data_IF_863285503575
#
_entry.id   IF_863285503575
#
_cell.length_a   1.000
_cell.length_b   1.000
_cell.length_c   1.000
_cell.angle_alpha   90.00
_cell.angle_beta   90.00
_cell.angle_gamma   90.00
#
_symmetry.space_group_name_H-M   'P 1'
#
loop_
_entity.id
_entity.type
_entity.pdbx_description
1 polymer ?
#
# COMPACT_ATOMS: atom_id res chain seq x y z
N UNK A 1 -7.34 -11.05 -15.71
CA UNK A 1 -6.74 -9.41 -16.07
C UNK A 1 -6.46 -9.21 -14.90
N UNK A 2 -5.92 -8.35 -14.51
CA UNK A 2 -4.91 -7.51 -13.66
C UNK A 2 -6.23 -6.53 -13.63
N UNK A 3 -6.57 -6.23 -11.96
CA UNK A 3 -7.40 -5.23 -11.85
C UNK A 3 -6.36 -4.01 -12.21
N UNK A 4 -6.89 -2.70 -12.29
CA UNK A 4 -6.62 -1.21 -12.52
C UNK A 4 -5.48 -0.82 -11.18
N UNK A 5 -5.92 -1.76 -9.69
CA UNK A 5 -4.76 -1.34 -8.50
C UNK A 5 -3.75 -2.12 -8.56
N UNK A 6 -3.78 -2.91 -9.06
CA UNK A 6 -2.47 -4.24 -8.80
C UNK A 6 -1.73 -3.50 -10.55
N UNK A 7 -2.32 -3.24 -11.24
CA UNK A 7 -1.86 -2.31 -12.30
C UNK A 7 -0.40 -0.88 -12.08
N UNK A 8 -1.50 -0.19 -11.09
CA UNK A 8 -0.88 0.92 -10.68
C UNK A 8 0.26 0.86 -9.47
N UNK A 9 0.07 -0.50 -8.63
CA UNK A 9 1.53 -0.31 -7.99
C UNK A 9 2.36 -1.32 -8.30
N UNK A 10 2.02 -2.32 -9.25
CA UNK A 10 3.15 -2.41 -10.17
C UNK A 10 3.74 -1.54 -11.01
N UNK A 11 3.42 -0.67 -11.62
CA UNK A 11 3.49 0.71 -12.35
C UNK A 11 4.98 0.82 -11.34
N UNK A 12 4.06 1.36 -9.96
CA UNK A 12 4.94 1.87 -8.84
C UNK A 12 6.58 0.91 -8.74
N UNK A 13 6.11 -0.25 -8.05
CA UNK A 13 7.46 -0.55 -7.77
C UNK A 13 8.34 -1.05 -9.27
N UNK A 14 8.18 -0.81 -10.72
CA UNK A 14 8.97 -0.93 -11.30
C UNK A 14 9.95 0.06 -11.56
N UNK A 15 9.01 1.17 -11.56
CA UNK A 15 9.96 2.79 -11.69
C UNK A 15 10.30 2.67 -10.40
N UNK A 16 10.53 1.87 -9.04
CA UNK A 16 10.93 2.20 -8.04
C UNK A 16 12.46 1.22 -8.37
N UNK A 17 12.07 0.35 -9.07
CA UNK A 17 13.21 -0.78 -9.72
C UNK A 17 14.61 -0.18 -10.08
N UNK A 18 13.60 0.82 -11.20
CA UNK A 18 14.73 1.14 -12.12
C UNK A 18 15.20 2.39 -11.29
N UNK A 19 14.57 3.22 -10.29
CA UNK A 19 15.77 4.14 -9.61
C UNK A 19 16.54 3.71 -9.02
N UNK A 20 16.80 2.15 -8.10
CA UNK A 20 17.91 1.94 -7.33
C UNK A 20 18.39 1.46 -8.28
N UNK A 21 18.90 1.02 -9.79
CA UNK A 21 20.02 0.60 -10.57
C UNK A 21 20.49 1.79 -10.65
N UNK A 22 21.91 0.72 -11.04
CA UNK A 22 23.43 1.33 -11.41
C UNK A 22 22.91 3.16 -12.20
N UNK A 23 22.97 2.49 -13.74
CA UNK A 23 22.35 3.10 -14.95
C UNK A 23 21.05 3.37 -14.98
N UNK A 24 20.70 4.40 -15.95
CA UNK A 24 19.47 4.89 -16.42
C UNK A 24 18.44 5.15 -15.24
N UNK A 25 19.29 5.52 -14.04
CA UNK A 25 18.09 5.71 -12.48
C UNK A 25 16.82 6.02 -13.19
N UNK A 26 16.43 7.16 -13.82
CA UNK A 26 15.42 8.00 -13.94
C UNK A 26 14.97 8.02 -15.38
N UNK A 27 13.49 7.10 -15.38
CA UNK A 27 12.88 6.47 -16.76
C UNK A 27 12.30 7.71 -17.26
N UNK A 28 12.54 8.06 -18.54
CA UNK A 28 11.76 8.73 -19.27
C UNK A 28 10.32 8.02 -19.95
N UNK A 29 9.65 8.97 -20.33
CA UNK A 29 8.27 9.11 -20.64
C UNK A 29 8.34 8.16 -22.31
N UNK A 30 9.61 8.62 -23.19
CA UNK A 30 9.86 8.25 -24.49
C UNK A 30 10.43 6.82 -24.46
N UNK A 31 10.54 5.99 -23.46
CA UNK A 31 11.35 4.48 -23.13
C UNK A 31 10.60 4.31 -22.40
N UNK A 32 10.23 4.21 -20.75
CA UNK A 32 9.18 3.56 -20.12
C UNK A 32 8.06 3.75 -20.56
N UNK A 33 7.06 4.48 -21.48
CA UNK A 33 5.79 3.93 -21.52
C UNK A 33 5.96 2.90 -22.97
N UNK A 34 7.07 2.78 -23.47
CA UNK A 34 6.70 2.30 -24.21
C UNK A 34 7.01 0.39 -23.62
N UNK A 35 7.72 0.56 -23.02
CA UNK A 35 8.11 -0.87 -22.50
C UNK A 35 6.95 -1.30 -21.24
N UNK A 36 6.13 0.09 -20.74
CA UNK A 36 4.73 -0.34 -20.04
C UNK A 36 3.46 -0.89 -20.97
N UNK A 37 3.72 -0.35 -22.09
CA UNK A 37 2.57 -0.83 -22.93
C UNK A 37 2.45 -1.93 -23.71
N UNK A 38 3.63 -2.29 -23.99
CA UNK A 38 4.09 -3.90 -24.22
C UNK A 38 3.83 -5.30 -23.33
N UNK A 39 4.22 -4.74 -22.04
CA UNK A 39 4.32 -5.50 -20.90
C UNK A 39 2.66 -5.27 -20.42
N UNK A 40 2.03 -4.65 -20.00
CA UNK A 40 0.58 -4.52 -19.61
C UNK A 40 -0.46 -4.77 -20.47
N UNK A 41 -0.26 -4.59 -22.01
CA UNK A 41 -1.02 -4.63 -23.35
C UNK A 41 -2.05 -4.07 -22.79
N UNK A 42 -1.72 -2.56 -22.94
CA UNK A 42 -2.89 -1.59 -22.76
C UNK A 42 -2.40 -0.71 -23.68
N UNK A 43 -3.09 0.53 -23.78
CA UNK A 43 -3.42 1.93 -24.83
C UNK A 43 -2.44 2.48 -23.57
N UNK A 44 -1.85 3.85 -24.42
CA UNK A 44 -0.67 4.79 -23.89
C UNK A 44 -1.40 5.85 -23.00
N UNK A 45 -2.86 6.19 -23.09
CA UNK A 45 -3.55 6.78 -22.35
C UNK A 45 -4.24 6.30 -21.06
N UNK A 46 -4.38 4.45 -20.98
CA UNK A 46 -4.61 4.11 -19.82
C UNK A 46 -3.62 4.26 -18.59
N UNK A 47 -2.41 4.23 -19.12
CA UNK A 47 -0.64 3.99 -18.40
C UNK A 47 -0.59 5.28 -17.83
N UNK A 48 -0.81 6.55 -18.67
CA UNK A 48 -0.35 8.05 -18.23
C UNK A 48 -1.58 8.16 -17.45
N UNK A 49 -2.96 7.79 -17.70
CA UNK A 49 -3.72 8.33 -16.51
C UNK A 49 -3.71 7.44 -15.13
N UNK A 50 -2.69 6.04 -15.14
CA UNK A 50 -2.32 5.60 -14.02
C UNK A 50 -1.26 5.89 -13.71
N UNK A 51 -0.11 6.45 -13.90
CA UNK A 51 0.87 7.64 -13.98
C UNK A 51 0.03 8.70 -12.79
N UNK A 52 -0.97 9.29 -12.97
CA UNK A 52 -1.07 10.53 -12.96
C UNK A 52 -1.93 9.92 -11.30
N UNK A 53 -2.62 9.11 -11.38
CA UNK A 53 -3.51 8.59 -10.29
C UNK A 53 -2.47 7.97 -9.48
N UNK A 54 -1.29 7.68 -9.66
CA UNK A 54 -0.12 7.48 -8.44
C UNK A 54 0.62 8.55 -7.79
N UNK A 55 0.52 9.87 -9.08
CA UNK A 55 1.05 11.11 -8.54
C UNK A 55 0.21 11.52 -6.77
N UNK A 56 -1.51 11.44 -7.62
CA UNK A 56 -1.86 12.30 -6.80
C UNK A 56 -2.14 11.36 -5.48
N UNK A 57 -1.42 9.89 -5.40
CA UNK A 57 -1.66 8.90 -4.31
C UNK A 57 -0.31 8.97 -3.73
N UNK A 58 0.51 10.07 -4.35
CA UNK A 58 2.27 10.18 -3.42
C UNK A 58 3.01 9.00 -3.99
N UNK A 59 2.67 8.18 -4.57
CA UNK A 59 3.35 7.19 -5.11
C UNK A 59 5.20 7.63 -5.80
N UNK A 60 4.97 8.44 -6.46
CA UNK A 60 5.56 8.83 -7.19
C UNK A 60 5.73 10.59 -7.60
N UNK A 61 6.41 11.22 -8.35
CA UNK A 61 6.60 12.16 -8.67
C UNK A 61 6.36 12.10 -10.48
N UNK A 62 6.41 12.88 -10.95
CA UNK A 62 6.08 13.43 -12.23
C UNK A 62 7.22 14.58 -12.94
N UNK A 63 8.24 14.79 -13.31
CA UNK A 63 9.01 15.71 -13.63
C UNK A 63 8.92 16.06 -15.56
N UNK A 64 8.46 17.34 -15.63
CA UNK A 64 8.16 17.83 -17.04
C UNK A 64 9.56 17.98 -17.17
N UNK A 65 10.57 16.90 -18.00
CA UNK A 65 11.89 17.53 -18.24
C UNK A 65 12.15 18.88 -19.63
N UNK A 66 11.28 18.22 -20.27
CA UNK A 66 11.30 18.35 -21.97
C UNK A 66 9.55 19.09 -21.77
N UNK A 67 9.74 20.83 -21.89
CA UNK A 67 8.43 21.51 -22.29
C UNK A 67 8.19 21.23 -23.81
N UNK A 68 7.16 20.70 -24.10
CA UNK A 68 6.27 20.65 -25.18
C UNK A 68 6.07 22.00 -25.70
N UNK A 69 7.05 21.68 -27.18
CA UNK A 69 7.19 23.45 -28.19
C UNK A 69 5.80 23.34 -28.66
N UNK A 70 5.13 24.88 -28.76
CA UNK A 70 4.63 25.18 -29.51
C UNK A 70 4.77 25.91 -30.68
N UNK A 71 4.97 24.88 -31.60
CA UNK A 71 5.44 25.19 -32.71
C UNK A 71 3.91 25.06 -33.70
N UNK A 72 3.90 26.41 -34.57
CA UNK A 72 2.60 26.56 -35.02
C UNK A 72 2.20 25.13 -36.46
N UNK A 73 2.83 24.50 -36.86
CA UNK A 73 2.24 23.53 -37.35
C UNK A 73 2.08 21.98 -36.51
N UNK A 74 0.47 22.17 -36.24
CA UNK A 74 -0.58 20.91 -35.89
C UNK A 74 -0.67 19.88 -36.53
N UNK A 75 0.99 19.04 -36.56
CA UNK A 75 0.31 17.95 -36.53
C UNK A 75 0.60 16.51 -35.90
N UNK A 76 1.48 17.07 -35.25
CA UNK A 76 2.11 15.91 -34.01
C UNK A 76 2.57 17.17 -32.87
N UNK A 77 1.06 16.79 -32.36
CA UNK A 77 1.69 18.13 -30.78
C UNK A 77 2.81 16.87 -29.72
N UNK A 78 3.76 17.72 -29.66
CA UNK A 78 4.91 17.47 -28.87
C UNK A 78 4.15 17.26 -27.79
N UNK A 79 3.89 16.25 -26.94
CA UNK A 79 3.60 15.67 -25.76
C UNK A 79 4.49 16.25 -24.65
N UNK A 80 5.52 16.56 -24.84
CA UNK A 80 7.13 16.76 -24.21
C UNK A 80 7.43 15.64 -23.80
N UNK A 81 8.53 15.31 -23.00
CA UNK A 81 9.27 14.52 -21.86
C UNK A 81 9.33 14.76 -20.10
N UNK A 82 8.35 13.54 -19.86
CA UNK A 82 8.20 13.10 -18.22
C UNK A 82 9.38 12.48 -17.89
N UNK A 83 9.70 12.85 -16.63
CA UNK A 83 10.38 11.59 -15.81
C UNK A 83 9.84 11.22 -15.06
N UNK A 84 9.65 9.85 -14.23
CA UNK A 84 9.14 9.63 -13.06
C UNK A 84 10.00 8.85 -12.18
N UNK A 85 9.43 9.54 -10.94
CA UNK A 85 10.32 9.07 -9.59
C UNK A 85 9.91 8.34 -8.67
N UNK A 86 10.05 7.38 -8.15
CA UNK A 86 9.28 7.10 -6.48
C UNK A 86 9.57 7.89 -5.25
N UNK A 87 8.62 8.47 -4.67
CA UNK A 87 8.13 8.93 -3.69
C UNK A 87 9.09 9.14 -2.36
N UNK A 88 9.94 8.07 -2.36
CA UNK A 88 10.96 7.89 -1.25
C UNK A 88 12.10 8.56 -0.93
N UNK A 89 12.40 8.95 0.41
CA UNK A 89 13.49 10.26 0.37
C UNK A 89 14.72 9.64 0.32
N UNK A 90 14.96 8.35 0.40
CA UNK A 90 16.77 8.22 0.26
C UNK A 90 16.75 7.38 -1.62
N UNK A 91 15.52 7.24 -2.16
CA UNK A 91 15.33 7.67 -3.54
C UNK A 91 15.81 8.77 -4.32
N UNK A 92 15.20 9.78 -3.16
CA UNK A 92 15.43 11.36 -4.07
C UNK A 92 16.33 11.77 -3.65
N UNK A 93 17.11 11.16 -2.31
CA UNK A 93 18.51 12.00 -2.40
C UNK A 93 19.68 11.34 -3.30
N UNK A 94 19.62 9.81 -3.59
CA UNK A 94 20.25 9.13 -4.35
C UNK A 94 20.05 9.45 -5.70
N UNK A 95 19.05 9.93 -6.55
CA UNK A 95 18.66 10.26 -7.52
C UNK A 95 19.51 11.59 -7.80
N UNK A 96 19.14 12.31 -6.44
CA UNK A 96 19.86 14.04 -6.45
C UNK A 96 21.35 13.79 -6.64
N UNK A 97 21.92 13.00 -6.17
CA UNK A 97 23.72 12.68 -6.44
C UNK A 97 23.52 12.46 -7.42
N UNK A 98 23.42 11.66 -8.19
CA UNK A 98 23.51 11.02 -9.66
C UNK A 98 23.20 12.33 -10.94
N UNK A 99 22.15 12.62 -10.94
CA UNK A 99 21.43 13.66 -11.51
C UNK A 99 22.55 14.84 -11.41
N UNK A 100 22.86 15.54 -10.14
CA UNK A 100 24.28 16.65 -10.14
C UNK A 100 25.59 16.25 -10.43
N UNK A 101 25.96 14.77 -10.38
CA UNK A 101 26.97 14.00 -11.32
C UNK A 101 26.45 14.32 -12.85
N UNK A 102 25.69 13.90 -13.57
CA UNK A 102 25.45 14.28 -14.55
C UNK A 102 25.49 15.53 -15.44
N UNK A 103 25.37 16.16 -14.18
CA UNK A 103 24.41 17.80 -14.77
C UNK A 103 25.65 18.42 -15.16
N UNK A 104 27.00 18.12 -14.18
CA UNK A 104 28.68 18.47 -14.28
C UNK A 104 29.16 18.06 -15.56
N UNK A 105 28.60 16.47 -15.71
CA UNK A 105 29.68 15.97 -16.86
C UNK A 105 28.86 16.66 -18.35
N UNK A 106 27.64 16.89 -18.46
CA UNK A 106 27.08 17.43 -19.40
C UNK A 106 27.56 18.97 -19.44
N UNK A 107 27.96 19.56 -18.46
CA UNK A 107 28.11 20.73 -19.02
C UNK A 107 30.04 21.24 -18.71
N UNK A 108 30.50 19.98 -18.44
CA UNK A 108 32.22 20.00 -18.53
C UNK A 108 32.34 19.99 -20.02
N UNK A 109 31.21 19.23 -21.02
CA UNK A 109 31.57 18.45 -22.04
C UNK A 109 31.16 19.27 -23.16
N UNK A 110 30.00 20.29 -22.66
CA UNK A 110 29.48 21.75 -23.53
C UNK A 110 29.91 22.81 -23.14
N UNK A 111 31.10 23.14 -22.61
CA UNK A 111 31.33 24.40 -22.12
C UNK A 111 33.18 24.15 -21.81
N UNK A 112 33.52 23.20 -21.68
CA UNK A 112 35.05 22.85 -21.34
C UNK A 112 35.83 23.38 -19.89
N UNK A 113 34.53 23.15 -18.99
CA UNK A 113 34.42 23.77 -17.57
C UNK A 113 34.10 23.35 -16.91
N UNK A 114 34.66 23.13 -15.44
CA UNK A 114 34.22 22.09 -14.63
C UNK A 114 33.70 23.51 -13.59
N UNK A 115 32.28 22.85 -13.14
CA UNK A 115 31.86 24.02 -12.18
C UNK A 115 31.03 22.96 -11.28
N UNK A 116 30.82 23.52 -10.21
CA UNK A 116 30.07 22.97 -9.13
C UNK A 116 28.02 22.93 -9.67
N UNK A 117 27.64 22.26 -9.18
CA UNK A 117 25.91 21.48 -9.89
C UNK A 117 25.02 23.08 -9.41
N UNK A 118 25.53 23.58 -8.31
CA UNK A 118 24.98 24.68 -7.38
C UNK A 118 25.09 25.84 -8.94
N UNK A 119 26.20 26.07 -8.80
CA UNK A 119 26.67 27.26 -9.68
C UNK A 119 26.27 26.98 -11.33
N UNK A 120 26.17 26.01 -11.29
CA UNK A 120 25.60 25.34 -13.09
C UNK A 120 24.41 25.70 -12.93
N UNK A 121 23.48 25.57 -11.94
CA UNK A 121 21.59 25.76 -12.05
C UNK A 121 21.34 27.23 -11.57
N UNK A 122 22.25 28.09 -10.89
CA UNK A 122 22.35 29.31 -11.06
C UNK A 122 22.09 30.03 -11.93
N UNK A 123 23.23 29.63 -12.62
CA UNK A 123 23.74 30.25 -13.80
C UNK A 123 22.76 30.15 -15.18
N UNK A 124 22.41 28.66 -15.68
CA UNK A 124 21.41 28.59 -16.43
C UNK A 124 20.17 28.21 -16.12
N UNK A 125 19.91 28.37 -14.79
CA UNK A 125 18.29 28.04 -14.68
C UNK A 125 17.11 29.13 -15.27
N UNK A 126 17.93 30.43 -15.14
CA UNK A 126 17.07 31.58 -15.38
C UNK A 126 16.63 31.97 -17.13
N UNK A 127 17.78 30.67 -17.92
CA UNK A 127 17.92 30.44 -19.01
C UNK A 127 17.28 29.38 -19.66
N UNK A 128 16.30 28.82 -18.78
CA UNK A 128 16.12 27.00 -18.83
C UNK A 128 15.47 26.96 -20.16
N UNK A 129 14.52 27.79 -20.86
CA UNK A 129 14.10 27.83 -22.00
C UNK A 129 14.90 27.59 -23.30
N UNK A 130 15.68 28.26 -23.19
CA UNK A 130 17.30 28.33 -24.61
C UNK A 130 17.66 26.75 -24.53
N UNK A 131 17.75 26.22 -23.26
CA UNK A 131 18.32 24.62 -23.05
C UNK A 131 17.16 23.71 -23.43
N UNK A 132 16.11 23.99 -23.89
CA UNK A 132 15.08 22.80 -23.58
C UNK A 132 15.68 21.70 -24.55
N UNK A 133 15.31 20.71 -24.25
CA UNK A 133 15.89 18.98 -24.71
C UNK A 133 16.92 19.08 -25.09
N UNK A 134 18.02 20.05 -24.42
CA UNK A 134 19.39 19.90 -24.24
C UNK A 134 19.76 18.76 -23.23
N UNK A 135 20.65 17.95 -23.20
CA UNK A 135 21.51 16.79 -22.00
C UNK A 135 21.46 17.89 -20.74
N UNK A 136 21.84 19.14 -21.34
CA UNK A 136 21.98 19.98 -19.93
C UNK A 136 21.07 20.38 -19.41
N UNK A 137 19.44 21.00 -19.97
CA UNK A 137 18.95 22.04 -19.23
C UNK A 137 17.67 20.66 -18.92
N UNK A 138 18.06 19.12 -19.65
CA UNK A 138 17.19 18.26 -18.59
C UNK A 138 18.08 17.90 -17.76
N UNK A 139 18.86 17.64 -17.22
CA UNK A 139 19.34 17.76 -16.09
C UNK A 139 19.71 18.85 -15.20
N UNK A 140 19.40 20.31 -15.52
CA UNK A 140 19.02 21.00 -14.83
C UNK A 140 17.74 20.81 -13.77
N UNK A 141 16.46 20.65 -15.01
CA UNK A 141 15.07 20.61 -14.46
C UNK A 141 14.87 19.21 -13.67
N UNK A 142 15.89 18.03 -13.83
CA UNK A 142 15.57 17.06 -12.88
C UNK A 142 15.96 17.31 -11.63
N UNK A 143 17.53 18.15 -11.49
CA UNK A 143 18.21 18.53 -10.40
C UNK A 143 17.48 19.56 -9.20
N UNK A 144 17.08 20.09 -10.37
CA UNK A 144 16.15 21.64 -9.13
C UNK A 144 14.88 21.10 -8.45
N UNK A 145 13.95 19.68 -9.03
CA UNK A 145 12.74 19.38 -9.24
C UNK A 145 12.95 18.43 -8.08
N UNK A 146 14.28 17.72 -7.92
CA UNK A 146 14.53 16.58 -7.21
C UNK A 146 14.81 16.92 -5.88
N UNK A 147 15.87 18.50 -5.65
CA UNK A 147 15.71 19.42 -4.03
C UNK A 147 14.65 19.53 -3.86
N UNK A 148 13.58 20.33 -4.67
CA UNK A 148 12.25 20.78 -4.10
C UNK A 148 11.58 19.38 -3.43
N UNK A 149 11.76 18.15 -4.43
CA UNK A 149 10.80 17.15 -3.66
C UNK A 149 11.47 16.76 -2.77
N UNK A 150 12.89 16.55 -2.28
CA UNK A 150 13.17 16.35 -1.44
C UNK A 150 13.13 17.05 0.14
N UNK A 151 12.91 18.69 0.22
CA UNK A 151 12.05 19.87 1.14
C UNK A 151 10.71 19.04 1.06
N UNK A 152 10.05 18.46 0.17
CA UNK A 152 8.00 18.39 0.02
C UNK A 152 8.63 17.40 0.84
N UNK A 153 9.18 16.11 0.65
CA UNK A 153 9.74 14.84 1.52
C UNK A 153 9.55 14.81 3.29
N UNK A 154 10.69 15.70 3.19
CA UNK A 154 11.12 16.31 4.69
C UNK A 154 10.31 17.21 5.15
N UNK A 155 9.52 17.99 4.71
CA UNK A 155 8.18 18.71 5.45
C UNK A 155 7.27 17.82 6.17
N UNK A 156 6.87 16.98 5.22
CA UNK A 156 5.64 15.99 5.36
C UNK A 156 5.78 14.48 5.52
N UNK A 157 6.74 13.91 6.08
CA UNK A 157 7.13 12.87 6.08
C UNK A 157 5.69 11.67 6.22
N UNK A 158 5.05 12.07 7.23
CA UNK A 158 3.65 11.04 7.22
C UNK A 158 3.16 11.20 6.37
N UNK A 159 3.00 12.16 5.39
CA UNK A 159 2.10 12.36 3.74
C UNK A 159 2.35 11.08 3.02
N UNK A 160 3.48 10.65 3.34
CA UNK A 160 4.12 9.68 2.44
C UNK A 160 4.30 8.67 3.44
N UNK A 161 3.72 8.14 4.23
CA UNK A 161 3.81 6.51 4.37
C UNK A 161 3.34 5.77 4.26
N UNK A 162 3.51 4.44 4.01
CA UNK A 162 2.74 3.21 2.95
C UNK A 162 1.16 3.29 3.82
N UNK A 163 0.84 3.50 4.77
CA UNK A 163 -0.63 3.09 5.14
C UNK A 163 -1.10 4.32 4.20
N UNK A 164 -1.10 5.55 4.12
CA UNK A 164 -1.41 6.98 3.66
C UNK A 164 -1.88 6.57 2.28
N UNK A 165 -0.93 6.50 1.87
CA UNK A 165 -0.99 6.44 0.10
C UNK A 165 -1.60 4.89 -0.05
N UNK A 166 -1.90 3.91 0.31
CA UNK A 166 -2.72 3.10 -0.02
C UNK A 166 -4.32 3.27 0.33
N UNK A 167 -4.37 4.27 0.94
CA UNK A 167 -5.52 4.78 1.67
C UNK A 167 -5.98 6.26 0.22
N UNK A 168 -4.96 6.59 -0.19
CA UNK A 168 -5.55 7.59 -0.49
C UNK A 168 -5.37 7.25 -2.36
N UNK A 169 -4.82 6.21 -2.33
CA UNK A 169 -4.56 5.50 -3.88
C UNK A 169 -6.13 5.28 -3.92
N UNK A 170 -7.05 4.39 -2.84
CA UNK A 170 -7.81 3.52 -2.96
C UNK A 170 -9.09 4.68 -3.15
N UNK A 171 -8.83 5.67 -2.30
CA UNK A 171 -9.76 7.01 -2.88
C UNK A 171 -10.43 7.16 -4.06
N UNK A 172 -8.56 7.71 -4.68
CA UNK A 172 -8.32 7.45 -6.16
C UNK A 172 -8.87 7.34 -7.45
N UNK A 173 -9.39 5.91 -6.92
CA UNK A 173 -9.88 4.69 -7.81
C UNK A 173 -11.28 4.50 -7.33
N UNK A 174 -11.87 5.01 -6.48
CA UNK A 174 -13.06 5.02 -5.72
C UNK A 174 -13.53 6.18 -6.66
N UNK A 175 -12.95 7.30 -6.59
CA UNK A 175 -13.49 8.51 -7.77
C UNK A 175 -13.39 8.57 -9.27
N UNK A 176 -12.60 7.71 -9.44
CA UNK A 176 -12.54 7.54 -10.77
C UNK A 176 -13.58 6.43 -11.17
N UNK A 177 -14.56 6.33 -10.61
CA UNK A 177 -15.56 4.91 -11.08
C UNK A 177 -15.09 3.47 -11.31
N UNK A 178 -14.10 3.45 -10.96
CA UNK A 178 -13.37 1.78 -10.82
C UNK A 178 -13.90 1.13 -9.68
N UNK A 179 -14.49 0.42 -9.61
CA UNK A 179 -14.79 -0.39 -8.04
C UNK A 179 -13.63 -1.35 -7.66
N UNK A 180 -13.37 -0.84 -6.94
CA UNK A 180 -12.08 -0.96 -6.02
C UNK A 180 -12.80 -1.89 -5.35
N UNK A 181 -12.64 -3.27 -5.99
CA UNK A 181 -12.81 -4.79 -5.50
C UNK A 181 -11.05 -5.31 -4.65
N UNK A 182 -11.21 -4.01 -3.65
CA UNK A 182 -10.04 -4.28 -3.22
C UNK A 182 -10.31 -5.14 -1.88
N UNK A 183 -9.86 -6.63 -2.03
CA UNK A 183 -9.06 -7.82 -1.27
C UNK A 183 -8.64 -6.72 -0.11
N UNK A 184 -9.54 -6.16 0.69
CA UNK A 184 -9.31 -5.62 2.05
C UNK A 184 -8.01 -6.88 2.89
N UNK A 185 -6.47 -6.32 2.61
CA UNK A 185 -5.61 -6.72 3.59
C UNK A 185 -5.84 -6.49 5.00
N UNK A 186 -6.35 -6.66 5.37
CA UNK A 186 -6.12 -6.42 7.15
C UNK A 186 -5.20 -5.29 7.49
N UNK A 187 -5.41 -4.25 8.09
CA UNK A 187 -4.42 -3.52 8.67
C UNK A 187 -3.54 -4.62 9.87
N UNK A 188 -1.90 -4.46 9.24
CA UNK A 188 -1.15 -4.99 10.76
C UNK A 188 -1.28 -4.31 11.71
N UNK A 189 -1.27 -5.10 12.62
CA UNK A 189 -1.32 -4.33 14.06
C UNK A 189 0.08 -4.26 14.41
N UNK A 190 0.47 -3.03 13.93
CA UNK A 190 1.97 -3.02 14.89
C UNK A 190 1.74 -3.22 16.22
N UNK A 191 2.28 -4.01 16.70
CA UNK A 191 2.37 -4.23 18.54
C UNK A 191 2.93 -2.96 18.88
N UNK A 192 2.41 -2.05 19.52
CA UNK A 192 2.92 -0.97 20.15
C UNK A 192 2.87 -1.63 21.43
N UNK A 193 4.13 -2.39 21.80
CA UNK A 193 4.85 -2.74 23.19
C UNK A 193 4.48 -1.62 24.24
N UNK A 194 3.25 -1.67 24.81
CA UNK A 194 2.99 -1.14 26.49
C UNK A 194 4.42 -1.66 27.24
N UNK A 195 5.17 -0.85 27.20
CA UNK A 195 6.71 -0.99 27.79
C UNK A 195 7.08 0.12 28.54
N UNK A 196 6.91 0.09 30.06
CA UNK A 196 7.46 1.40 30.51
C UNK A 196 7.33 2.98 30.91
N UNK A 197 6.33 3.38 31.56
CA UNK A 197 6.90 4.22 32.50
C UNK A 197 5.65 4.38 33.53
N UNK A 198 5.40 3.99 34.26
CA UNK A 198 4.52 4.97 35.69
C UNK A 198 4.33 3.92 36.87
N UNK A 199 5.98 4.46 37.45
CA UNK A 199 6.49 3.85 38.47
C UNK A 199 4.84 4.21 40.05
N UNK A 200 4.82 3.54 40.52
CA UNK A 200 3.75 3.72 42.27
C UNK A 200 2.56 2.61 42.17
N UNK A 201 3.40 1.74 43.00
CA UNK A 201 2.34 1.14 43.77
C UNK A 201 1.38 -0.52 43.55
N UNK A 202 1.30 -1.49 44.26
CA UNK A 202 1.43 -2.59 43.92
C UNK A 202 -0.44 -3.26 43.70
N UNK A 203 -0.82 -3.97 43.43
CA UNK A 203 -1.84 -5.28 43.90
C UNK A 203 -2.28 -6.23 42.57
N UNK A 204 -2.43 -7.39 42.96
CA UNK A 204 -3.29 -8.19 42.94
C UNK A 204 -4.17 -8.84 41.65
N UNK A 205 -3.12 -10.46 41.31
CA UNK A 205 -3.88 -11.59 41.13
C UNK A 205 -5.31 -11.36 41.54
N UNK A 206 -6.24 -11.03 40.68
CA UNK A 206 -7.41 -11.50 40.80
C UNK A 206 -8.24 -12.17 39.72
N UNK A 207 -8.65 -13.05 40.51
CA UNK A 207 -9.18 -14.37 39.66
C UNK A 207 -10.29 -14.29 38.81
N UNK A 208 -10.55 -15.15 37.55
CA UNK A 208 -10.88 -15.36 36.43
C UNK A 208 -12.54 -15.77 36.94
N UNK A 209 -13.42 -15.34 37.65
CA UNK A 209 -14.37 -15.61 37.82
C UNK A 209 -15.11 -14.26 38.49
N UNK A 210 -15.82 -13.47 37.68
CA UNK A 210 -16.42 -12.14 37.67
C UNK A 210 -16.19 -11.23 36.79
N UNK A 211 -16.86 -11.66 35.45
CA UNK A 211 -16.95 -11.04 34.41
C UNK A 211 -18.17 -11.83 33.86
N UNK A 212 -19.37 -11.83 33.83
CA UNK A 212 -20.49 -11.71 33.65
C UNK A 212 -21.29 -9.92 33.78
N UNK A 213 -20.93 -9.49 32.78
CA UNK A 213 -21.39 -8.44 32.20
C UNK A 213 -21.08 -8.25 30.70
N UNK A 214 -22.08 -8.29 30.00
CA UNK A 214 -21.95 -7.87 28.83
C UNK A 214 -21.33 -6.79 28.35
N UNK A 215 -19.73 -6.85 28.24
CA UNK A 215 -19.59 -5.77 27.09
C UNK A 215 -20.02 -6.41 26.14
N UNK A 216 -21.24 -5.30 25.39
CA UNK A 216 -21.67 -4.85 24.25
C UNK A 216 -20.02 -4.24 23.80
N UNK A 217 -19.53 -4.26 23.37
CA UNK A 217 -18.38 -3.83 22.29
C UNK A 217 -19.13 -2.91 21.34
N UNK A 218 -18.96 -1.54 22.03
CA UNK A 218 -19.96 -0.33 21.61
C UNK A 218 -19.90 -0.47 19.69
N UNK A 219 -20.57 -1.23 19.04
CA UNK A 219 -20.17 -0.77 17.77
C UNK A 219 -20.06 0.85 17.00
N UNK A 220 -18.63 0.10 16.54
CA UNK A 220 -18.16 1.71 15.79
C UNK A 220 -18.20 1.50 14.49
N UNK A 221 -19.08 1.88 14.01
CA UNK A 221 -19.76 2.54 12.30
C UNK A 221 -18.43 2.64 11.59
N UNK A 222 -17.29 3.21 12.29
CA UNK A 222 -16.26 3.38 11.34
C UNK A 222 -15.47 2.05 11.34
N UNK A 223 -15.64 1.26 11.80
CA UNK A 223 -14.65 -0.20 11.99
C UNK A 223 -14.73 -0.79 10.31
N UNK A 224 -13.78 -0.99 9.79
CA UNK A 224 -13.61 -1.83 8.50
C UNK A 224 -14.62 -3.19 8.41
N UNK A 225 -14.78 -3.88 9.80
CA UNK A 225 -15.76 -4.99 10.23
C UNK A 225 -17.53 -4.09 9.67
N UNK A 226 -17.75 -3.32 10.38
CA UNK A 226 -18.98 -2.59 10.25
C UNK A 226 -19.51 -1.97 8.57
N UNK A 227 -18.70 -1.57 8.18
CA UNK A 227 -18.65 -1.37 7.13
C UNK A 227 -19.24 -2.27 5.78
N UNK A 228 -18.14 -3.81 6.06
CA UNK A 228 -18.63 -4.75 5.57
C UNK A 228 -19.59 -5.50 5.52
N UNK A 229 -20.01 -5.70 7.09
CA UNK A 229 -21.42 -5.93 6.91
C UNK A 229 -22.51 -5.76 6.84
N UNK A 230 -22.43 -4.20 6.67
CA UNK A 230 -23.28 -3.25 5.86
C UNK A 230 -23.64 -3.43 4.28
N UNK A 231 -22.52 -4.21 3.87
CA UNK A 231 -22.68 -4.17 2.06
C UNK A 231 -22.90 -5.79 1.88
N UNK A 232 -22.50 -6.71 2.96
CA UNK A 232 -22.43 -8.34 2.28
C UNK A 232 -22.52 -9.02 3.76
N UNK A 233 -23.29 -10.10 3.65
CA UNK A 233 -23.36 -11.04 4.43
C UNK A 233 -21.89 -11.73 5.23
N UNK A 234 -22.59 -11.95 6.49
CA UNK A 234 -21.21 -12.61 7.70
C UNK A 234 -20.62 -13.90 6.88
N UNK A 235 -21.60 -14.51 6.32
CA UNK A 235 -21.31 -15.68 6.28
C UNK A 235 -20.36 -15.73 4.61
N UNK A 236 -20.45 -14.75 3.75
CA UNK A 236 -20.01 -14.57 2.89
C UNK A 236 -18.53 -13.88 3.26
N UNK A 237 -18.33 -13.31 4.25
CA UNK A 237 -16.86 -12.70 4.52
C UNK A 237 -15.94 -13.75 5.39
N UNK A 238 -16.61 -14.68 6.27
CA UNK A 238 -16.11 -16.01 6.31
C UNK A 238 -15.79 -16.69 5.75
N UNK A 239 -16.35 -17.27 4.52
CA UNK A 239 -15.96 -17.89 3.63
C UNK A 239 -15.12 -17.54 2.67
N UNK A 240 -14.85 -15.94 2.31
CA UNK A 240 -13.56 -15.40 1.94
C UNK A 240 -12.15 -15.51 2.48
N UNK A 241 -12.40 -15.36 4.18
CA UNK A 241 -11.48 -15.59 5.00
C UNK A 241 -10.76 -17.04 4.91
N UNK A 242 -11.39 -17.96 5.15
CA UNK A 242 -11.49 -19.58 5.11
C UNK A 242 -10.88 -19.86 3.62
N UNK A 243 -10.96 -19.19 2.98
CA UNK A 243 -10.96 -19.64 1.43
C UNK A 243 -9.35 -19.19 1.43
N UNK A 244 -8.41 -18.31 1.67
CA UNK A 244 -7.36 -18.06 1.70
C UNK A 244 -6.29 -17.80 2.88
N UNK A 245 -6.88 -19.23 3.92
CA UNK A 245 -6.51 -19.66 5.07
C UNK A 245 -5.68 -18.25 6.08
N UNK A 246 -6.63 -17.74 6.40
CA UNK A 246 -6.83 -16.18 7.15
C UNK A 246 -7.64 -16.62 8.54
N UNK A 247 -7.17 -17.75 8.92
CA UNK A 247 -8.05 -18.65 10.50
C UNK A 247 -7.68 -17.56 11.43
N UNK A 248 -6.54 -16.27 11.65
CA UNK A 248 -6.41 -15.97 13.12
C UNK A 248 -7.24 -14.51 13.13
N UNK A 249 -7.65 -13.93 11.74
CA UNK A 249 -8.55 -12.98 11.22
C UNK A 249 -9.91 -13.41 12.20
N UNK A 250 -10.35 -14.95 11.53
CA UNK A 250 -11.93 -15.33 12.20
C UNK A 250 -11.89 -15.04 13.92
N UNK A 251 -10.48 -15.77 14.09
CA UNK A 251 -10.00 -15.84 15.60
C UNK A 251 -10.59 -14.32 15.99
N UNK A 252 -9.94 -13.75 15.86
CA UNK A 252 -9.90 -12.02 16.55
C UNK A 252 -11.25 -11.74 16.30
N UNK A 253 -12.13 -12.29 15.07
CA UNK A 253 -13.23 -11.27 14.99
C UNK A 253 -14.37 -11.88 16.50
N UNK A 254 -14.46 -13.40 16.38
CA UNK A 254 -14.78 -14.22 17.54
C UNK A 254 -14.20 -13.56 18.76
N UNK A 255 -13.33 -13.18 19.28
CA UNK A 255 -13.01 -12.76 20.50
C UNK A 255 -13.36 -11.47 20.72
N UNK A 256 -12.89 -10.44 19.44
CA UNK A 256 -13.56 -8.61 19.51
C UNK A 256 -15.13 -8.35 20.05
N UNK A 257 -15.89 -10.19 19.43
CA UNK A 257 -17.18 -9.71 19.49
C UNK A 257 -17.93 -8.76 18.76
N UNK A 258 -17.58 -9.03 17.17
CA UNK A 258 -17.73 -9.19 16.46
C UNK A 258 -18.41 -10.46 15.19
N UNK A 259 -18.29 -11.45 15.97
CA UNK A 259 -18.93 -12.75 15.37
C UNK A 259 -19.49 -13.33 16.49
N UNK A 260 -20.91 -13.18 16.84
CA UNK A 260 -21.77 -13.41 18.14
C UNK A 260 -22.78 -14.09 17.94
N UNK A 261 -23.21 -14.52 15.85
CA UNK A 261 -24.36 -14.92 16.41
C UNK A 261 -24.35 -16.65 16.44
N UNK A 262 -25.05 -16.98 17.08
CA UNK A 262 -25.00 -18.54 17.11
C UNK A 262 -24.99 -19.11 15.51
N UNK A 263 -25.58 -18.57 14.78
CA UNK A 263 -25.45 -19.21 13.19
C UNK A 263 -24.23 -18.89 13.00
N UNK A 264 -23.39 -17.38 12.88
CA UNK A 264 -22.42 -17.19 12.54
C UNK A 264 -20.66 -17.88 12.98
N UNK A 265 -21.21 -18.55 14.54
CA UNK A 265 -20.39 -19.39 14.79
C UNK A 265 -20.62 -20.63 14.06
N UNK A 266 -22.14 -21.20 14.26
CA UNK A 266 -21.94 -22.76 13.56
C UNK A 266 -21.24 -22.59 12.65
N UNK A 267 -21.38 -21.96 11.15
CA UNK A 267 -20.83 -21.54 10.36
C UNK A 267 -19.64 -21.88 10.26
N UNK A 268 -18.77 -21.12 10.83
CA UNK A 268 -17.23 -21.21 11.11
C UNK A 268 -17.06 -22.30 11.42
N UNK A 269 -17.36 -23.15 12.85
CA UNK A 269 -17.14 -24.42 13.06
C UNK A 269 -17.37 -25.80 11.98
N UNK A 270 -18.44 -25.65 11.24
CA UNK A 270 -18.84 -26.12 10.34
C UNK A 270 -17.89 -26.35 9.07
N UNK A 271 -17.01 -25.32 8.33
CA UNK A 271 -16.63 -24.94 7.53
C UNK A 271 -14.79 -25.19 7.67
N UNK A 272 -14.47 -25.37 9.34
CA UNK A 272 -13.35 -25.30 9.66
C UNK A 272 -13.42 -27.07 9.78
N UNK A 273 -14.15 -27.98 10.59
CA UNK A 273 -14.60 -29.16 10.36
C UNK A 273 -14.41 -29.98 9.03
N UNK A 274 -15.48 -29.66 7.70
CA UNK A 274 -15.30 -29.84 6.14
C UNK A 274 -13.48 -29.42 5.89
N UNK A 275 -12.98 -28.47 6.29
CA UNK A 275 -11.45 -28.05 5.62
C UNK A 275 -10.46 -29.16 6.35
N UNK A 276 -10.92 -29.07 7.54
CA UNK A 276 -9.87 -30.32 8.19
C UNK A 276 -10.13 -32.52 7.56
N UNK A 277 -10.85 -32.10 7.18
CA UNK A 277 -11.34 -33.66 6.64
C UNK A 277 -10.87 -33.94 4.85
N UNK A 278 -10.88 -32.40 4.69
CA UNK A 278 -10.42 -32.72 3.22
C UNK A 278 -8.58 -32.12 3.34
N UNK A 279 -7.85 -31.95 4.25
CA UNK A 279 -6.57 -31.80 4.32
C UNK A 279 -5.70 -33.07 3.69
N UNK A 280 -6.06 -33.55 3.19
CA UNK A 280 -5.66 -34.98 2.08
C UNK A 280 -5.69 -34.60 0.34
N UNK A 281 -6.70 -33.58 0.12
CA UNK A 281 -6.59 -33.11 -1.37
C UNK A 281 -6.03 -32.08 -1.11
N UNK A 282 -5.59 -31.14 -0.68
CA UNK A 282 -4.94 -29.93 -0.49
C UNK A 282 -3.73 -29.87 0.60
N UNK A 283 -2.47 -30.09 0.31
CA UNK A 283 -0.87 -30.35 1.05
C UNK A 283 -0.52 -28.71 2.14
N UNK A 284 -1.43 -27.88 1.97
CA UNK A 284 -1.35 -26.14 2.27
C UNK A 284 -1.95 -26.40 3.21
N UNK A 285 -3.33 -27.01 3.64
CA UNK A 285 -4.21 -27.05 4.76
C UNK A 285 -3.47 -27.62 5.99
N UNK A 286 -2.22 -28.42 6.04
CA UNK A 286 -1.24 -29.45 7.05
C UNK A 286 -0.52 -28.48 7.38
N UNK A 287 -0.35 -27.75 7.22
CA UNK A 287 0.70 -26.47 8.11
C UNK A 287 -0.23 -25.43 8.57
N UNK A 288 -1.51 -25.59 8.68
CA UNK A 288 -2.94 -24.87 9.21
C UNK A 288 -3.38 -25.34 10.68
N UNK A 289 -3.17 -27.08 10.40
CA UNK A 289 -4.09 -28.30 11.60
C UNK A 289 -4.24 -27.52 12.59
N UNK A 290 -3.18 -27.05 13.16
CA UNK A 290 -3.21 -26.12 14.82
C UNK A 290 -4.13 -24.99 14.95
N UNK A 291 -3.41 -24.30 13.95
CA UNK A 291 -4.83 -23.39 13.94
C UNK A 291 -6.19 -23.37 13.93
N UNK A 292 -6.71 -24.28 12.57
CA UNK A 292 -7.97 -24.73 12.32
C UNK A 292 -8.77 -25.51 14.03
N UNK A 293 -7.84 -26.45 14.57
CA UNK A 293 -8.26 -27.11 15.62
C UNK A 293 -8.66 -26.38 17.09
N UNK A 294 -7.84 -24.71 16.81
CA UNK A 294 -7.79 -23.84 17.93
C UNK A 294 -8.85 -23.07 17.81
N UNK A 295 -9.24 -23.13 16.60
CA UNK A 295 -10.32 -21.98 15.41
C UNK A 295 -11.65 -22.71 16.03
N UNK A 296 -11.57 -23.64 15.61
CA UNK A 296 -13.11 -24.54 15.90
C UNK A 296 -13.46 -24.60 17.36
N UNK A 297 -12.34 -25.17 17.92
CA UNK A 297 -12.63 -25.49 19.97
C UNK A 297 -13.32 -23.78 20.64
N UNK A 298 -12.76 -22.70 19.84
CA UNK A 298 -13.15 -21.60 19.75
C UNK A 298 -14.11 -20.96 19.72
N UNK A 299 -15.11 -21.59 18.72
CA UNK A 299 -16.32 -21.05 17.99
C UNK A 299 -17.41 -21.86 19.14
N UNK A 300 -17.05 -23.11 19.25
CA UNK A 300 -17.29 -24.41 19.64
C UNK A 300 -17.87 -23.96 21.24
N UNK A 301 -16.74 -23.60 22.20
CA UNK A 301 -16.37 -22.77 23.28
C UNK A 301 -17.78 -21.51 23.42
N UNK A 302 -17.85 -20.51 22.47
CA UNK A 302 -18.41 -19.09 22.24
C UNK A 302 -20.42 -19.82 22.03
N UNK A 303 -20.07 -20.78 21.32
CA UNK A 303 -21.83 -21.49 21.24
C UNK A 303 -22.08 -21.98 22.14
N UNK A 304 -21.18 -22.72 22.91
CA UNK A 304 -21.88 -23.31 24.38
C UNK A 304 -22.44 -22.18 25.19
N UNK A 305 -21.20 -21.22 25.65
CA UNK A 305 -21.99 -20.05 26.03
C UNK A 305 -23.28 -19.46 25.75
N UNK A 306 -23.39 -19.00 24.76
CA UNK A 306 -24.79 -18.91 23.72
C UNK A 306 -25.93 -19.76 24.14
N UNK A 307 -25.47 -20.79 23.88
CA UNK A 307 -26.52 -21.57 24.53
C UNK A 307 -27.10 -22.31 26.08
N UNK A 308 -26.14 -21.46 27.13
CA UNK A 308 -26.33 -21.26 28.39
C UNK A 308 -25.83 -23.25 28.54
N UNK A 309 -25.06 -23.64 28.21
CA UNK A 309 -24.24 -24.95 28.68
C UNK A 309 -22.97 -24.46 29.47
N UNK A 310 -23.30 -24.20 29.96
CA UNK A 310 -22.05 -23.73 31.33
C UNK A 310 -21.65 -25.39 31.76
N UNK A 311 -20.36 -25.95 31.61
CA UNK A 311 -20.22 -27.23 32.44
C UNK A 311 -20.33 -27.05 33.78
N UNK A 312 -21.71 -27.41 34.10
CA UNK A 312 -22.01 -28.22 36.09
C UNK A 312 -22.14 -29.50 35.65
N UNK A 313 -20.43 -29.81 35.46
CA UNK A 313 -20.18 -31.36 35.87
C UNK A 313 -19.94 -31.55 37.24
N UNK A 314 -20.86 -31.35 38.08
CA UNK A 314 -21.12 -31.83 39.59
C UNK A 314 -20.35 -33.07 39.82
N UNK A 315 -19.42 -33.62 40.09
CA UNK A 315 -18.75 -34.46 40.33
C UNK A 315 -19.38 -34.69 42.06
N UNK A 316 -20.77 -35.63 41.76
CA UNK A 316 -21.15 -36.43 43.29
C UNK A 316 -20.44 -37.61 43.01
N UNK A 317 -19.65 -37.74 44.15
CA UNK A 317 -18.76 -38.91 45.23
C UNK A 317 -17.75 -38.12 46.27
#
# INVERSE_FOLDING_TARGET
MATQLEIALELAEEIKKINQQEDNRIPSSDSFLKDMIAFFSRDIYEIRQTLEMLKEAKYIFIIKIVLPESSKNSREQDLGVDAYIYADLKIVNDLKGFAEKKLEKAYEATYYKRKSPFQITRELFPKIKEHNNTPLGRFINIAVMLEEYQRVLTAAPNDYDDNRRRNVLAEVLERAGTPVTVARDIPDYEISSIGGNSSGSPLGFKRAADAVASNEVAFNPKSPWSRLTSKFSVEFLVRIHLRKYEFDTIRKLILSGKLVTFEDLKYVRDSIHTMENHTHLDPLLRNYTDEMTELRRLAQKKMNILKGITNSGSIQH
#
